data_IF_963685100643
#
_entry.id   IF_963685100643
#
_cell.length_a   1.000
_cell.length_b   1.000
_cell.length_c   1.000
_cell.angle_alpha   90.00
_cell.angle_beta   90.00
_cell.angle_gamma   90.00
#
_symmetry.space_group_name_H-M   'P 1'
#
loop_
_entity.id
_entity.type
_entity.pdbx_description
1 polymer ?
#
# COMPACT_ATOMS: atom_id res chain seq x y z
N UNK A 1 -17.52 25.11 43.87
CA UNK A 1 -17.17 26.44 44.31
C UNK A 1 -15.34 26.03 44.04
N UNK A 2 -15.23 26.73 42.70
CA UNK A 2 -13.67 26.87 42.55
C UNK A 2 -12.75 27.67 43.27
N UNK A 3 -11.85 26.55 44.06
CA UNK A 3 -10.84 27.30 44.88
C UNK A 3 -9.93 27.96 44.62
N UNK A 4 -10.07 29.28 45.16
CA UNK A 4 -9.32 30.84 44.44
C UNK A 4 -7.80 30.72 44.93
N UNK A 5 -6.96 29.70 44.50
CA UNK A 5 -5.73 29.30 44.83
C UNK A 5 -4.73 30.57 44.50
N UNK A 6 -5.00 31.27 43.46
CA UNK A 6 -4.21 32.48 43.00
C UNK A 6 -4.53 33.48 44.31
N UNK A 7 -5.80 33.81 44.49
CA UNK A 7 -5.99 35.01 45.72
C UNK A 7 -5.60 34.19 46.74
N UNK A 8 -5.03 33.09 46.93
CA UNK A 8 -4.99 32.80 48.68
C UNK A 8 -3.39 33.41 48.40
N UNK A 9 -2.55 32.51 47.36
CA UNK A 9 -1.05 32.60 47.44
C UNK A 9 -0.32 33.69 46.75
N UNK A 10 -0.94 34.23 46.65
CA UNK A 10 0.04 35.78 45.95
C UNK A 10 -0.19 36.95 46.05
N UNK A 11 0.61 36.67 47.59
CA UNK A 11 0.44 37.82 48.62
C UNK A 11 1.89 37.47 48.83
N UNK A 12 2.28 38.78 49.65
CA UNK A 12 3.84 38.64 50.36
C UNK A 12 4.44 40.51 50.77
N UNK A 13 5.17 39.96 51.71
CA UNK A 13 5.89 41.59 52.08
C UNK A 13 6.26 42.64 50.47
N UNK A 14 6.86 41.73 49.90
CA UNK A 14 7.23 42.57 48.57
C UNK A 14 6.17 43.04 47.77
N UNK A 15 4.93 42.33 48.19
CA UNK A 15 4.19 42.91 46.85
C UNK A 15 4.36 42.54 45.51
N UNK A 16 5.10 41.37 45.48
CA UNK A 16 4.92 40.58 43.81
C UNK A 16 4.58 39.72 43.08
N UNK A 17 3.81 39.48 43.53
CA UNK A 17 2.60 37.90 43.28
C UNK A 17 1.79 38.94 41.88
N UNK A 18 1.83 39.99 41.82
CA UNK A 18 1.33 40.52 40.43
C UNK A 18 2.52 40.05 39.17
N UNK A 19 3.60 40.20 39.61
CA UNK A 19 4.53 39.89 38.74
C UNK A 19 4.68 38.99 38.11
N UNK A 20 4.81 37.89 39.05
CA UNK A 20 4.64 36.31 39.12
C UNK A 20 3.76 35.79 38.11
N UNK A 21 2.48 36.00 38.57
CA UNK A 21 1.16 35.65 37.67
C UNK A 21 1.68 36.47 36.17
N UNK A 22 1.59 38.15 35.68
CA UNK A 22 1.66 38.22 35.12
C UNK A 22 2.77 37.65 34.01
N UNK A 23 4.03 37.18 34.84
CA UNK A 23 5.02 36.53 33.85
C UNK A 23 4.99 35.36 33.59
N UNK A 24 3.82 34.29 34.49
CA UNK A 24 3.31 32.98 34.31
C UNK A 24 2.49 32.99 32.68
N UNK A 25 1.53 33.80 32.73
CA UNK A 25 0.45 34.01 31.87
C UNK A 25 1.34 34.25 30.01
N UNK A 26 2.53 35.27 30.62
CA UNK A 26 3.22 35.17 29.53
C UNK A 26 3.54 33.58 29.03
N UNK A 27 4.17 32.94 30.14
CA UNK A 27 4.80 31.53 29.26
C UNK A 27 4.03 30.44 29.36
N UNK A 28 2.60 31.21 29.44
CA UNK A 28 1.53 29.77 28.52
C UNK A 28 1.99 29.61 27.06
N UNK A 29 2.10 30.53 26.16
CA UNK A 29 2.64 30.31 25.13
C UNK A 29 3.94 30.12 24.58
N UNK A 30 5.11 29.99 25.26
CA UNK A 30 5.86 29.14 25.40
C UNK A 30 5.29 27.18 25.17
N UNK A 31 5.15 27.52 25.97
CA UNK A 31 4.23 25.89 26.12
C UNK A 31 3.43 25.35 24.93
N UNK A 32 2.55 26.28 24.24
CA UNK A 32 2.19 26.25 23.21
C UNK A 32 3.05 26.26 21.98
N UNK A 33 4.00 26.70 21.88
CA UNK A 33 5.18 26.67 20.76
C UNK A 33 5.91 25.40 20.36
N UNK A 34 6.16 25.21 22.01
CA UNK A 34 7.05 23.86 22.70
C UNK A 34 5.75 22.57 22.07
N UNK A 35 4.59 22.73 22.27
CA UNK A 35 3.71 21.14 22.04
C UNK A 35 3.91 21.62 20.00
N UNK A 36 3.74 22.68 19.68
CA UNK A 36 3.61 22.54 18.46
C UNK A 36 4.98 22.12 17.94
N UNK A 37 6.16 22.37 18.25
CA UNK A 37 7.39 21.76 17.77
C UNK A 37 7.65 20.38 18.44
N UNK A 38 6.61 20.03 19.52
CA UNK A 38 6.80 18.54 19.84
C UNK A 38 6.18 17.53 18.54
N UNK A 39 4.67 18.12 18.13
CA UNK A 39 3.60 17.46 17.49
C UNK A 39 4.55 17.23 15.68
N UNK A 40 5.28 18.37 15.39
CA UNK A 40 6.22 18.31 14.54
C UNK A 40 7.25 18.00 14.54
N UNK A 41 7.90 17.27 14.95
CA UNK A 41 8.94 16.12 15.27
C UNK A 41 8.35 14.95 15.11
N UNK A 42 7.40 14.80 15.91
CA UNK A 42 6.23 13.04 15.26
C UNK A 42 5.96 13.56 14.29
N UNK A 43 6.05 14.22 13.75
CA UNK A 43 5.03 13.86 12.18
C UNK A 43 6.44 13.80 11.20
N UNK A 44 7.80 14.24 11.60
CA UNK A 44 9.14 14.19 10.76
C UNK A 44 9.13 12.63 10.91
N UNK A 45 9.16 11.77 12.25
CA UNK A 45 9.50 10.30 12.45
C UNK A 45 8.49 9.87 11.54
N UNK A 46 7.07 9.91 11.48
CA UNK A 46 6.21 9.07 10.74
C UNK A 46 6.27 9.47 9.54
N UNK A 47 6.62 10.38 9.24
CA UNK A 47 6.93 11.03 7.65
C UNK A 47 8.11 9.74 7.02
N UNK A 48 9.42 9.85 7.79
CA UNK A 48 10.34 9.01 7.39
C UNK A 48 10.35 7.54 7.53
N UNK A 49 9.16 6.90 8.71
CA UNK A 49 8.43 5.49 8.62
C UNK A 49 7.42 5.15 7.46
N UNK A 50 6.76 6.39 6.76
CA UNK A 50 6.11 5.95 5.33
C UNK A 50 7.25 5.87 4.30
N UNK A 51 7.88 6.87 4.28
CA UNK A 51 8.70 6.89 3.04
C UNK A 51 9.84 5.52 2.89
N UNK A 52 10.45 4.95 3.97
CA UNK A 52 11.02 4.04 4.18
C UNK A 52 9.84 2.66 3.61
N UNK A 53 8.72 2.25 4.26
CA UNK A 53 7.58 1.29 3.76
C UNK A 53 7.32 2.01 2.08
N UNK A 54 7.27 2.88 2.17
CA UNK A 54 7.13 3.11 0.25
C UNK A 54 7.93 2.60 -0.46
N UNK A 55 9.62 2.71 0.13
CA UNK A 55 10.62 2.29 -0.87
C UNK A 55 10.76 0.71 -0.64
N UNK A 56 10.14 -0.08 0.50
CA UNK A 56 10.01 -1.32 0.73
C UNK A 56 8.98 -1.99 -0.17
N UNK A 57 7.78 -1.53 -0.13
CA UNK A 57 7.04 -2.06 -1.04
C UNK A 57 6.89 -2.09 -2.85
N UNK A 58 8.03 -0.68 -3.14
CA UNK A 58 8.69 -0.96 -4.56
C UNK A 58 9.54 -1.96 -4.39
N UNK A 59 10.66 -2.10 -3.56
CA UNK A 59 11.54 -3.10 -3.56
C UNK A 59 10.70 -4.53 -3.94
N UNK A 60 9.73 -4.71 -3.41
CA UNK A 60 8.56 -6.21 -3.64
C UNK A 60 8.36 -6.11 -5.19
N UNK A 61 8.30 -5.35 -5.77
CA UNK A 61 8.31 -5.24 -7.42
C UNK A 61 9.54 -5.60 -8.12
N UNK A 62 10.63 -5.61 -7.25
CA UNK A 62 11.64 -6.18 -8.26
C UNK A 62 12.02 -7.14 -7.76
N UNK A 63 11.79 -8.05 -6.97
CA UNK A 63 12.06 -9.50 -6.79
C UNK A 63 11.88 -10.53 -8.22
N UNK A 64 12.37 -11.82 -8.04
CA UNK A 64 11.82 -12.73 -8.84
C UNK A 64 10.74 -12.75 -9.12
N UNK A 65 10.71 -12.55 -10.66
CA UNK A 65 9.56 -13.31 -10.97
C UNK A 65 9.07 -14.52 -11.64
N UNK A 66 9.93 -15.75 -11.51
CA UNK A 66 10.76 -16.54 -11.71
C UNK A 66 9.86 -17.19 -10.39
N UNK A 67 8.90 -18.83 -10.62
CA UNK A 67 8.80 -19.78 -9.48
C UNK A 67 7.76 -19.24 -9.21
N UNK A 68 7.00 -20.32 -8.76
CA UNK A 68 5.56 -20.76 -7.80
C UNK A 68 5.05 -19.67 -7.40
N UNK A 69 6.13 -19.35 -6.41
CA UNK A 69 5.65 -17.76 -5.27
C UNK A 69 6.01 -16.71 -6.04
N UNK A 70 6.12 -15.95 -7.34
CA UNK A 70 6.19 -14.82 -7.58
C UNK A 70 4.58 -13.91 -7.60
N UNK A 71 3.68 -14.42 -7.45
CA UNK A 71 2.45 -13.18 -7.37
C UNK A 71 2.32 -13.53 -5.10
N UNK A 72 3.00 -14.14 -5.02
CA UNK A 72 2.94 -13.52 -3.06
C UNK A 72 3.26 -12.35 -3.50
N UNK A 73 4.36 -11.80 -3.91
CA UNK A 73 5.66 -10.66 -3.38
C UNK A 73 4.37 -9.29 -4.03
N UNK A 74 3.38 -9.74 -4.78
CA UNK A 74 2.43 -8.73 -4.95
C UNK A 74 1.51 -8.42 -3.79
N UNK A 75 1.23 -9.05 -2.78
CA UNK A 75 0.75 -9.45 -1.34
C UNK A 75 0.87 -8.64 -0.64
N UNK A 76 2.66 -8.66 -0.59
CA UNK A 76 3.41 -8.06 0.30
C UNK A 76 3.41 -7.19 -0.25
N UNK A 77 3.54 -6.38 -1.38
CA UNK A 77 3.48 -4.86 -2.08
C UNK A 77 2.28 -4.22 -1.82
N UNK A 78 1.64 -4.80 -1.79
CA UNK A 78 -0.42 -3.84 -1.94
C UNK A 78 -0.24 -3.51 -0.66
N UNK A 79 -0.23 -4.52 0.68
CA UNK A 79 -0.43 -4.50 1.94
C UNK A 79 0.79 -3.25 2.67
N UNK A 80 2.02 -3.32 1.90
CA UNK A 80 3.18 -2.44 2.60
C UNK A 80 2.77 -1.08 1.73
N UNK A 81 2.07 -1.16 0.53
CA UNK A 81 1.45 0.37 0.37
C UNK A 81 1.01 0.92 1.02
N UNK A 82 -0.47 0.04 1.17
CA UNK A 82 -1.46 1.02 2.33
C UNK A 82 -0.88 1.41 3.96
N UNK A 83 0.18 0.16 4.24
CA UNK A 83 0.29 0.66 5.78
C UNK A 83 1.42 1.84 5.34
N UNK A 84 2.23 1.95 4.31
CA UNK A 84 2.74 3.49 4.09
C UNK A 84 1.89 4.70 3.93
N UNK A 85 0.26 4.02 3.45
CA UNK A 85 -0.45 5.38 3.03
C UNK A 85 -1.37 5.66 4.34
N UNK A 86 -1.10 4.39 5.41
CA UNK A 86 -1.55 5.07 6.52
C UNK A 86 -0.73 6.02 7.22
N UNK A 87 0.17 5.40 7.45
CA UNK A 87 1.51 6.39 8.54
C UNK A 87 1.43 8.05 7.83
N UNK A 88 1.57 7.73 6.70
CA UNK A 88 1.49 9.28 5.50
C UNK A 88 0.05 9.85 5.74
N UNK A 89 -1.42 9.10 6.08
CA UNK A 89 -2.69 9.90 6.51
C UNK A 89 -2.29 10.98 8.33
N UNK A 90 -1.78 9.63 8.92
CA UNK A 90 -1.19 10.34 10.27
C UNK A 90 -0.14 11.58 10.04
N UNK A 91 0.97 11.79 9.50
CA UNK A 91 1.47 13.12 8.96
C UNK A 91 0.37 14.05 8.70
N UNK A 92 -0.54 14.04 7.78
CA UNK A 92 -1.51 15.21 7.49
C UNK A 92 -2.05 15.26 8.48
N UNK A 93 -2.50 14.61 9.48
CA UNK A 93 -3.43 15.17 10.08
C UNK A 93 -3.01 15.78 11.33
N UNK A 94 -1.76 15.40 11.84
CA UNK A 94 -0.52 16.00 12.48
C UNK A 94 -0.22 17.32 12.32
N UNK A 95 0.01 17.34 10.58
CA UNK A 95 0.01 18.93 10.41
C UNK A 95 -1.04 19.69 10.16
N UNK A 96 -2.45 19.61 9.63
CA UNK A 96 -3.42 20.08 10.17
C UNK A 96 -3.50 20.35 11.91
N UNK A 97 -3.38 19.57 13.07
CA UNK A 97 -3.21 19.44 14.43
C UNK A 97 -2.05 20.88 15.01
N UNK A 98 -0.97 20.89 14.02
CA UNK A 98 -0.35 21.90 14.26
C UNK A 98 -0.74 23.15 13.39
N UNK A 99 -1.33 23.46 12.54
CA UNK A 99 -2.29 24.90 12.13
C UNK A 99 -3.10 24.91 13.47
N UNK A 100 -3.71 24.20 14.02
CA UNK A 100 -5.25 24.42 14.98
C UNK A 100 -4.34 24.77 16.31
N UNK A 101 -2.58 24.35 16.95
CA UNK A 101 -1.92 24.64 17.80
C UNK A 101 -1.06 26.29 17.63
N UNK A 102 -0.76 26.60 16.04
CA UNK A 102 -0.66 28.33 15.93
C UNK A 102 -1.41 29.13 15.99
N UNK A 103 -2.34 28.75 15.77
CA UNK A 103 -3.92 29.59 15.49
C UNK A 103 -4.03 29.70 17.07
N UNK A 104 -4.18 28.98 18.00
CA UNK A 104 -4.61 29.38 19.37
C UNK A 104 -3.50 29.99 19.42
N UNK A 105 -2.19 29.39 19.21
CA UNK A 105 -1.18 30.62 19.64
C UNK A 105 -1.36 31.99 19.43
N UNK A 106 -1.58 32.35 18.30
CA UNK A 106 -1.85 33.93 17.97
C UNK A 106 -3.09 34.69 18.64
N UNK A 107 -4.40 33.74 18.81
CA UNK A 107 -5.39 33.73 19.82
C UNK A 107 -4.57 34.41 21.16
N UNK A 108 -3.89 33.27 21.94
CA UNK A 108 -3.31 33.82 23.23
C UNK A 108 -2.75 35.34 23.14
N UNK A 109 -1.42 35.34 22.18
CA UNK A 109 -1.21 36.79 21.94
C UNK A 109 -1.95 37.89 22.13
N UNK A 110 -3.41 37.62 21.28
CA UNK A 110 -4.20 38.83 21.18
C UNK A 110 -4.76 38.85 22.50
N UNK A 111 -5.26 37.93 22.73
CA UNK A 111 -5.91 37.84 24.42
C UNK A 111 -4.94 38.62 25.80
N UNK A 112 -3.18 38.21 25.63
CA UNK A 112 -2.49 39.07 26.55
C UNK A 112 -2.49 40.00 26.13
N UNK A 113 -2.32 40.59 25.29
CA UNK A 113 -1.87 42.04 24.74
C UNK A 113 -3.64 43.31 25.43
N UNK A 114 -4.30 42.50 25.38
CA UNK A 114 -5.89 42.84 26.33
C UNK A 114 -5.86 43.04 27.46
N UNK A 115 -5.31 41.70 28.08
CA UNK A 115 -5.11 41.38 29.46
C UNK A 115 -4.27 42.11 30.05
N UNK A 116 -3.07 42.41 29.52
CA UNK A 116 -2.15 43.80 29.88
C UNK A 116 -2.86 45.00 29.77
N UNK A 117 -3.57 45.63 29.09
CA UNK A 117 -4.03 47.10 29.21
C UNK A 117 -5.06 46.86 30.68
N UNK A 118 -6.13 46.11 30.54
CA UNK A 118 -7.05 45.52 31.49
C UNK A 118 -6.75 45.40 33.32
N UNK A 119 -4.86 45.18 32.99
CA UNK A 119 -4.30 44.86 34.71
C UNK A 119 -3.71 46.20 34.59
N UNK A 120 -3.41 47.24 33.80
CA UNK A 120 -2.20 48.20 34.35
C UNK A 120 -2.62 48.82 35.59
N UNK A 121 -4.12 49.13 35.95
CA UNK A 121 -4.27 49.89 37.02
C UNK A 121 -4.13 48.68 38.02
N UNK A 122 -3.92 47.30 37.87
CA UNK A 122 -3.16 46.94 39.41
C UNK A 122 -2.10 46.86 39.37
N UNK A 123 -0.66 46.93 38.12
CA UNK A 123 0.27 47.48 38.65
C UNK A 123 0.44 48.48 39.15
N UNK A 124 -0.19 49.73 39.02
CA UNK A 124 -0.11 51.39 39.47
C UNK A 124 -0.43 50.60 40.73
N UNK A 125 -1.01 50.29 41.28
CA UNK A 125 -1.29 50.06 42.63
C UNK A 125 -0.38 49.23 43.46
N UNK A 126 0.25 48.30 42.69
CA UNK A 126 1.59 47.49 43.03
C UNK A 126 2.56 48.70 43.73
N UNK A 127 2.61 49.37 42.55
CA UNK A 127 3.96 50.35 42.82
C UNK A 127 3.35 51.85 43.78
N UNK A 128 2.46 51.91 43.76
CA UNK A 128 1.96 52.45 44.84
C UNK A 128 2.16 51.65 46.14
N UNK A 129 1.96 50.75 46.72
CA UNK A 129 1.85 50.39 47.68
C UNK A 129 3.41 50.23 48.28
N UNK A 130 4.11 49.69 47.04
CA UNK A 130 5.39 49.64 47.28
C UNK A 130 6.21 51.00 47.61
N UNK A 131 6.23 51.85 46.96
CA UNK A 131 6.11 53.50 47.10
C UNK A 131 6.07 53.67 48.67
N UNK A 132 4.91 53.72 48.86
CA UNK A 132 3.99 54.19 50.44
C UNK A 132 4.71 53.66 51.33
N UNK A 133 5.05 52.28 51.04
CA UNK A 133 5.85 50.97 52.41
C UNK A 133 7.00 51.59 52.57
N UNK A 134 7.87 51.79 51.57
CA UNK A 134 9.48 52.78 51.84
C UNK A 134 9.15 53.78 52.00
N UNK A 135 8.39 54.77 52.25
CA UNK A 135 8.19 56.42 52.25
C UNK A 135 7.78 56.29 53.88
N UNK A 136 7.04 55.56 54.35
CA UNK A 136 5.97 55.10 55.64
C UNK A 136 7.60 54.79 56.70
N UNK A 137 8.60 53.37 55.98
CA UNK A 137 9.40 53.19 56.93
C UNK A 137 10.44 54.00 56.95
N UNK A 138 11.16 55.24 56.17
CA UNK A 138 12.00 55.93 56.61
C UNK A 138 10.81 57.50 57.25
N UNK A 139 9.92 57.82 57.33
CA UNK A 139 9.02 58.41 58.10
C UNK A 139 9.20 58.39 59.43
N UNK A 140 9.07 56.40 59.68
CA UNK A 140 9.44 55.68 61.23
C UNK A 140 10.34 56.17 61.27
N UNK A 141 11.64 55.80 60.93
CA UNK A 141 13.21 55.81 61.28
C UNK A 141 13.28 57.37 61.81
N UNK A 142 12.81 58.22 60.95
CA UNK A 142 12.70 60.11 61.41
C UNK A 142 12.57 59.94 62.34
N UNK A 143 10.95 59.73 62.75
CA UNK A 143 10.49 59.83 63.88
C UNK A 143 11.16 59.43 64.96
N UNK A 144 11.36 58.14 64.71
CA UNK A 144 12.16 57.40 66.15
C UNK A 144 13.65 58.17 66.76
N UNK A 145 14.18 58.77 65.61
CA UNK A 145 15.29 59.59 65.27
C UNK A 145 15.47 60.79 65.95
N UNK A 146 14.29 61.48 65.98
CA UNK A 146 14.10 63.07 66.58
C UNK A 146 13.47 62.47 68.00
N UNK A 147 12.53 61.90 68.34
CA UNK A 147 12.29 61.04 69.42
C UNK A 147 13.66 60.92 70.31
N UNK A 148 14.46 60.29 69.70
CA UNK A 148 15.28 60.16 70.39
C UNK A 148 16.28 61.40 71.13
N UNK A 149 16.47 61.98 69.88
CA UNK A 149 17.54 63.64 69.88
C UNK A 149 16.73 64.19 71.09
N UNK A 150 15.20 64.14 70.96
CA UNK A 150 14.35 64.85 72.31
C UNK A 150 14.57 64.41 73.14
N UNK A 151 14.71 63.31 73.72
CA UNK A 151 15.37 62.52 75.06
C UNK A 151 16.03 62.91 75.48
N UNK A 152 17.41 62.67 74.75
CA UNK A 152 18.91 62.88 75.01
C UNK A 152 18.78 64.15 75.12
N UNK A 153 18.35 65.19 74.80
CA UNK A 153 19.25 66.80 75.16
C UNK A 153 17.93 67.34 76.40
N UNK A 154 16.72 66.35 76.79
CA UNK A 154 16.44 66.35 77.90
C UNK A 154 17.30 65.87 79.54
N UNK A 155 17.61 64.40 78.89
CA UNK A 155 18.80 64.32 79.65
C UNK A 155 20.03 64.88 80.23
N UNK A 156 20.61 65.28 78.84
CA UNK A 156 22.01 65.88 79.23
C UNK A 156 21.91 67.87 79.65
N UNK A 157 20.68 68.28 79.84
CA UNK A 157 19.94 69.53 80.84
C UNK A 157 20.62 70.53 79.88
N UNK A 158 20.03 70.40 78.46
CA UNK A 158 20.20 71.45 77.70
C UNK A 158 19.54 72.29 77.82
N UNK A 159 19.62 73.83 77.22
CA UNK A 159 18.99 75.29 77.09
C UNK A 159 17.45 74.83 76.86
N UNK A 160 16.60 75.73 77.94
CA UNK A 160 14.90 75.38 77.23
C UNK A 160 14.49 75.53 75.69
N UNK A 161 15.44 76.48 75.39
CA UNK A 161 15.45 76.69 73.85
C UNK A 161 15.65 75.78 73.03
N UNK A 162 16.72 74.84 73.31
CA UNK A 162 17.38 73.83 72.64
C UNK A 162 16.23 72.49 72.82
N UNK A 163 15.94 72.02 73.70
CA UNK A 163 14.39 71.31 74.00
C UNK A 163 13.04 72.08 73.33
N UNK A 164 12.76 73.36 73.08
CA UNK A 164 12.05 73.30 72.61
C UNK A 164 12.16 73.70 70.68
N UNK A 165 13.25 73.75 70.13
CA UNK A 165 13.50 73.28 69.23
C UNK A 165 13.53 71.90 68.61
N UNK A 166 13.75 71.35 69.76
CA UNK A 166 13.72 69.44 69.23
C UNK A 166 12.36 69.21 69.43
N UNK A 167 11.45 69.64 70.61
CA UNK A 167 10.39 69.65 70.65
C UNK A 167 9.26 69.37 69.31
N UNK A 168 9.63 70.65 68.43
CA UNK A 168 8.83 71.30 67.14
C UNK A 168 9.33 70.23 65.83
N UNK A 169 10.77 69.67 65.71
CA UNK A 169 10.98 69.27 65.00
C UNK A 169 10.72 67.03 65.37
N UNK A 170 10.25 66.88 66.31
CA UNK A 170 9.68 65.72 67.21
C UNK A 170 8.51 66.04 66.07
N UNK A 171 7.73 66.80 66.72
CA UNK A 171 5.78 66.65 66.66
C UNK A 171 6.17 66.95 64.71
N UNK A 172 6.64 67.59 64.52
CA UNK A 172 6.55 67.87 62.58
C UNK A 172 7.53 66.48 62.02
N UNK A 173 8.05 65.55 62.54
CA UNK A 173 8.08 64.49 62.29
C UNK A 173 7.03 62.96 62.71
N UNK A 174 6.32 63.46 63.49
CA UNK A 174 5.36 62.61 63.78
C UNK A 174 3.80 63.00 63.28
N UNK A 175 3.66 64.28 62.97
CA UNK A 175 2.42 64.66 61.85
C UNK A 175 2.75 64.23 60.39
N UNK A 176 4.05 63.96 59.58
CA UNK A 176 4.82 63.70 59.08
C UNK A 176 4.60 62.01 58.84
N UNK A 177 4.90 60.66 60.10
CA UNK A 177 4.49 59.67 60.00
C UNK A 177 3.06 59.57 60.08
N UNK A 178 2.06 59.98 60.63
CA UNK A 178 0.69 59.90 61.13
C UNK A 178 0.09 59.86 59.49
N UNK A 179 0.76 61.10 58.67
CA UNK A 179 0.13 61.27 57.00
C UNK A 179 0.28 60.10 56.51
N UNK A 180 1.31 59.32 56.82
CA UNK A 180 2.07 58.10 55.93
C UNK A 180 1.35 57.03 56.62
N UNK A 181 1.09 56.66 57.36
CA UNK A 181 -0.09 55.64 58.08
C UNK A 181 -1.37 56.01 57.20
N UNK A 182 -1.74 57.48 57.46
CA UNK A 182 -3.04 57.39 56.90
C UNK A 182 -2.89 57.12 55.41
N UNK A 183 -2.25 57.37 54.20
CA UNK A 183 -2.06 57.21 53.22
C UNK A 183 -1.65 55.86 53.04
N UNK A 184 -0.85 55.13 53.67
CA UNK A 184 -0.71 53.57 53.47
C UNK A 184 -1.60 52.62 53.37
N UNK A 185 -2.69 52.84 54.67
CA UNK A 185 -4.13 52.65 54.83
C UNK A 185 -5.27 52.59 53.19
N UNK A 186 -5.20 53.71 53.35
CA UNK A 186 -6.20 53.78 51.49
C UNK A 186 -5.42 53.28 50.66
N UNK A 187 -3.90 53.41 49.80
CA UNK A 187 -3.06 52.04 49.10
C UNK A 187 -2.63 50.85 49.48
N UNK A 188 -2.93 50.45 50.54
CA UNK A 188 -3.49 49.08 50.89
C UNK A 188 -4.71 48.50 50.63
N UNK A 189 -5.71 49.30 51.27
CA UNK A 189 -6.92 48.77 50.41
C UNK A 189 -7.46 48.68 48.83
N UNK A 190 -6.92 49.66 48.51
CA UNK A 190 -6.78 49.76 46.93
C UNK A 190 -6.14 48.86 46.41
N UNK A 191 -4.90 48.14 46.83
CA UNK A 191 -4.21 47.41 46.77
C UNK A 191 -4.95 46.00 46.72
N UNK A 192 -5.06 45.38 47.64
CA UNK A 192 -5.79 44.13 48.05
C UNK A 192 -6.91 43.92 47.29
N UNK A 193 -7.70 45.01 47.07
CA UNK A 193 -9.29 45.35 46.51
C UNK A 193 -8.52 44.72 44.96
N UNK A 194 -7.87 45.46 43.89
CA UNK A 194 -6.98 45.43 42.85
C UNK A 194 -6.41 44.00 42.68
N UNK A 195 -5.49 43.64 43.42
CA UNK A 195 -5.01 42.18 43.10
C UNK A 195 -5.92 41.15 43.64
N UNK A 196 -7.15 41.14 44.45
CA UNK A 196 -7.68 39.97 44.44
C UNK A 196 -8.34 39.84 43.46
N UNK A 197 -9.27 40.70 42.80
CA UNK A 197 -9.60 40.86 41.55
C UNK A 197 -8.95 40.19 39.98
N UNK A 198 -7.77 41.03 40.15
CA UNK A 198 -6.37 40.33 39.06
C UNK A 198 -5.81 39.34 38.92
N UNK A 199 -5.86 38.50 40.53
CA UNK A 199 -5.26 37.26 40.64
C UNK A 199 -6.39 36.21 40.20
N UNK A 200 -7.37 36.23 41.05
CA UNK A 200 -8.81 35.65 40.14
C UNK A 200 -8.60 35.74 38.25
N UNK A 201 -8.96 36.80 37.97
CA UNK A 201 -8.68 36.93 36.64
C UNK A 201 -7.02 36.07 35.94
N UNK A 202 -6.55 35.83 36.10
CA UNK A 202 -4.96 35.08 36.05
C UNK A 202 -5.37 33.65 35.99
N UNK A 203 -5.87 33.45 37.06
CA UNK A 203 -6.36 31.98 36.90
C UNK A 203 -7.42 31.77 36.39
N UNK A 204 -8.44 32.18 36.24
CA UNK A 204 -9.38 31.83 35.12
C UNK A 204 -8.89 32.15 33.45
N UNK A 205 -8.11 32.71 33.25
CA UNK A 205 -6.92 32.75 32.24
C UNK A 205 -5.71 31.18 32.27
N UNK A 206 -5.51 30.81 32.77
CA UNK A 206 -4.31 29.67 33.05
C UNK A 206 -5.54 28.57 33.22
N UNK A 207 -6.73 28.65 33.68
CA UNK A 207 -7.76 27.24 33.88
C UNK A 207 -8.02 27.18 32.23
N UNK A 208 -8.32 28.38 31.56
CA UNK A 208 -8.87 28.33 30.69
C UNK A 208 -8.01 27.98 29.73
N UNK A 209 -6.52 28.35 29.56
CA UNK A 209 -5.59 27.93 28.64
C UNK A 209 -5.13 26.07 28.97
N UNK A 210 -5.16 25.91 30.40
CA UNK A 210 -4.69 24.34 30.51
C UNK A 210 -5.82 23.51 29.89
N UNK A 211 -7.22 24.11 29.82
CA UNK A 211 -8.26 23.12 29.22
C UNK A 211 -8.18 22.89 27.83
N UNK A 212 -7.57 24.07 27.16
CA UNK A 212 -8.02 24.36 25.59
C UNK A 212 -6.79 23.04 25.01
N UNK A 213 -5.12 23.46 25.89
CA UNK A 213 -3.90 22.58 26.01
C UNK A 213 -4.50 21.27 25.51
N UNK A 214 -5.62 20.79 26.78
CA UNK A 214 -5.59 19.21 27.06
C UNK A 214 -6.78 18.72 26.03
N UNK A 215 -7.52 19.65 25.15
CA UNK A 215 -8.10 19.69 24.05
C UNK A 215 -7.66 19.16 23.20
N UNK A 216 -6.60 19.93 22.61
CA UNK A 216 -5.18 19.81 21.73
C UNK A 216 -4.39 18.33 21.98
N UNK A 217 -4.44 17.82 23.17
CA UNK A 217 -3.80 16.37 23.44
C UNK A 217 -4.46 15.87 23.41
N UNK A 218 -5.88 15.73 23.33
CA UNK A 218 -6.97 14.66 23.08
C UNK A 218 -7.07 14.46 21.62
N UNK A 219 -6.92 15.65 20.49
CA UNK A 219 -6.63 15.55 19.30
C UNK A 219 -5.84 14.88 18.81
N UNK A 220 -4.86 14.79 19.25
CA UNK A 220 -3.78 14.46 19.15
C UNK A 220 -3.86 12.78 19.22
N UNK A 221 -4.41 12.81 20.66
CA UNK A 221 -4.13 11.18 20.96
C UNK A 221 -5.31 10.33 20.48
N UNK A 222 -6.17 10.91 19.88
CA UNK A 222 -7.95 9.89 18.51
C UNK A 222 -6.89 10.22 17.17
N UNK A 223 -6.23 11.15 16.92
CA UNK A 223 -5.65 11.32 15.32
C UNK A 223 -4.32 9.65 15.65
N UNK A 224 -3.73 9.62 16.48
CA UNK A 224 -3.14 8.43 16.63
C UNK A 224 -3.66 7.42 16.57
N UNK A 225 -4.93 7.12 17.75
CA UNK A 225 -5.63 6.34 17.78
C UNK A 225 -6.61 5.49 16.16
N UNK A 226 -6.73 6.72 15.89
CA UNK A 226 -7.91 6.37 14.25
C UNK A 226 -6.40 5.32 13.52
N UNK A 227 -5.42 6.07 13.54
CA UNK A 227 -4.82 5.62 12.51
C UNK A 227 -3.96 4.60 13.17
N UNK A 228 -3.83 4.02 14.09
CA UNK A 228 -3.38 2.49 14.51
C UNK A 228 -4.35 1.81 14.21
N UNK A 229 -5.78 1.85 14.56
CA UNK A 229 -6.92 0.97 14.15
C UNK A 229 -6.96 0.87 12.11
N UNK A 230 -6.99 1.93 11.57
CA UNK A 230 -6.76 1.45 10.19
C UNK A 230 -5.47 0.13 9.66
N UNK A 231 -4.23 0.88 10.84
CA UNK A 231 -2.91 -0.17 10.46
C UNK A 231 -3.62 -1.33 11.13
N UNK A 232 -4.01 -2.08 11.62
CA UNK A 232 -5.02 -3.22 12.39
C UNK A 232 -5.43 -3.79 11.03
N UNK A 233 -6.56 -2.86 10.52
CA UNK A 233 -7.17 -3.16 9.03
C UNK A 233 -6.46 -3.84 8.07
N UNK A 234 -5.39 -3.40 7.80
CA UNK A 234 -4.55 -3.43 6.82
C UNK A 234 -3.42 -4.87 7.01
N UNK A 235 -3.41 -5.15 8.22
CA UNK A 235 -2.86 -6.34 8.96
C UNK A 235 -3.57 -7.29 8.90
N UNK A 236 -4.78 -7.11 9.33
CA UNK A 236 -6.09 -8.32 9.19
C UNK A 236 -6.64 -8.56 7.47
N UNK A 237 -6.29 -7.63 6.36
CA UNK A 237 -6.79 -7.81 5.45
C UNK A 237 -5.18 -8.45 4.64
N UNK A 238 -4.03 -8.14 5.31
CA UNK A 238 -2.88 -8.88 4.25
C UNK A 238 -3.51 -10.29 4.77
N UNK A 239 -3.48 -11.04 5.88
CA UNK A 239 -3.58 -11.88 6.96
C UNK A 239 -4.62 -13.19 5.69
N UNK A 240 -5.78 -12.21 5.84
CA UNK A 240 -7.25 -12.72 4.60
C UNK A 240 -6.38 -12.82 3.13
N UNK A 241 -5.62 -12.30 2.88
CA UNK A 241 -4.93 -11.87 1.22
C UNK A 241 -4.20 -12.92 1.05
N UNK A 242 -3.19 -13.35 2.26
CA UNK A 242 -2.25 -14.51 1.99
C UNK A 242 -3.27 -16.22 2.33
N UNK A 243 -4.62 -16.18 3.19
CA UNK A 243 -5.32 -16.92 3.16
C UNK A 243 -5.57 -17.83 1.92
N UNK A 244 -6.05 -16.64 1.26
CA UNK A 244 -6.76 -16.85 -0.08
C UNK A 244 -5.50 -17.03 -1.48
N UNK A 245 -4.42 -17.31 -0.92
CA UNK A 245 -3.55 -16.86 -1.64
C UNK A 245 -2.51 -18.68 -1.36
N UNK A 246 -3.20 -19.42 -2.04
CA UNK A 246 -3.58 -21.01 -2.00
C UNK A 246 -2.38 -21.78 -2.51
N UNK A 247 -1.99 -22.85 -2.09
CA UNK A 247 -0.95 -23.42 -2.67
C UNK A 247 -1.31 -24.27 -4.02
N UNK A 248 -2.55 -24.67 -4.03
CA UNK A 248 -3.03 -24.81 -5.20
C UNK A 248 -3.51 -24.21 -6.17
N UNK A 249 -3.89 -22.77 -6.08
CA UNK A 249 -3.86 -21.71 -6.72
C UNK A 249 -2.48 -20.89 -7.60
N UNK A 250 -1.68 -21.40 -6.91
CA UNK A 250 0.02 -21.18 -7.37
C UNK A 250 0.38 -22.11 -7.73
N UNK A 251 0.40 -23.30 -7.97
CA UNK A 251 0.61 -24.35 -8.93
C UNK A 251 -0.32 -24.12 -9.97
N UNK A 252 -1.63 -23.84 -9.61
CA UNK A 252 -2.26 -24.05 -11.22
C UNK A 252 -1.92 -22.63 -11.95
N UNK A 253 -1.62 -21.32 -11.00
CA UNK A 253 -1.37 -20.35 -11.97
C UNK A 253 -0.06 -20.35 -12.89
N UNK A 254 0.90 -21.33 -12.13
CA UNK A 254 2.37 -21.34 -12.58
C UNK A 254 2.19 -22.31 -14.02
N UNK A 255 1.46 -23.79 -13.75
CA UNK A 255 1.12 -24.60 -15.00
C UNK A 255 0.37 -23.79 -15.90
N UNK A 256 -0.75 -22.98 -15.63
CA UNK A 256 -1.27 -22.56 -16.90
C UNK A 256 -0.21 -21.76 -17.73
N UNK A 257 0.34 -20.68 -16.88
CA UNK A 257 1.49 -19.98 -17.66
C UNK A 257 2.70 -20.33 -18.19
N UNK A 258 2.73 -21.84 -17.32
CA UNK A 258 4.88 -21.86 -17.98
C UNK A 258 4.54 -23.46 -18.60
N UNK A 259 3.13 -24.25 -18.49
CA UNK A 259 3.23 -25.21 -19.54
C UNK A 259 3.68 -25.55 -20.35
N UNK A 260 4.10 -26.95 -21.18
CA UNK A 260 4.98 -26.93 -22.30
C UNK A 260 3.61 -27.55 -23.24
N UNK A 261 2.68 -28.18 -22.91
CA UNK A 261 1.50 -28.85 -23.81
C UNK A 261 1.03 -29.73 -22.74
N UNK A 262 -0.61 -30.13 -23.13
CA UNK A 262 -0.99 -31.45 -22.42
C UNK A 262 -1.32 -32.48 -23.13
N UNK A 263 -0.40 -32.34 -24.48
CA UNK A 263 -0.38 -33.61 -24.98
C UNK A 263 0.48 -34.80 -24.01
N UNK A 264 0.64 -35.98 -23.81
CA UNK A 264 1.42 -36.60 -23.80
C UNK A 264 1.71 -37.34 -24.87
N UNK A 265 3.16 -37.62 -25.47
CA UNK A 265 3.83 -38.21 -26.37
C UNK A 265 3.11 -39.90 -26.78
N UNK A 266 2.81 -39.92 -27.91
CA UNK A 266 2.04 -40.73 -28.31
C UNK A 266 3.11 -41.66 -28.54
N UNK A 267 2.52 -42.83 -28.54
CA UNK A 267 3.07 -43.73 -28.64
C UNK A 267 3.02 -44.58 -30.23
N UNK A 268 4.60 -45.05 -30.77
CA UNK A 268 4.46 -45.22 -31.85
C UNK A 268 4.75 -45.91 -31.68
N UNK A 269 3.05 -46.99 -32.30
CA UNK A 269 2.39 -48.29 -33.10
C UNK A 269 3.65 -48.83 -33.75
N UNK A 270 4.15 -49.74 -33.48
CA UNK A 270 4.53 -50.86 -34.18
C UNK A 270 4.09 -50.90 -36.06
N UNK A 271 3.08 -51.31 -35.70
CA UNK A 271 2.67 -50.89 -37.20
C UNK A 271 2.61 -50.27 -38.40
N UNK A 272 3.39 -48.86 -38.05
CA UNK A 272 4.02 -48.33 -39.41
C UNK A 272 5.30 -49.20 -39.82
N UNK A 273 5.47 -49.62 -38.53
CA UNK A 273 7.00 -50.61 -39.12
C UNK A 273 6.93 -51.66 -40.00
N UNK A 274 5.15 -52.52 -39.19
CA UNK A 274 4.69 -53.84 -40.12
C UNK A 274 4.30 -53.20 -41.38
N UNK A 275 3.62 -52.49 -41.70
CA UNK A 275 2.97 -52.15 -42.80
C UNK A 275 4.00 -51.62 -44.20
N UNK A 276 4.92 -50.94 -43.02
CA UNK A 276 6.49 -51.06 -44.56
C UNK A 276 7.10 -51.77 -44.82
N UNK A 277 6.84 -53.01 -43.42
CA UNK A 277 8.04 -54.49 -44.01
C UNK A 277 6.98 -55.06 -44.95
N UNK A 278 5.78 -55.26 -44.57
CA UNK A 278 4.67 -55.65 -45.58
C UNK A 278 4.61 -55.14 -46.76
N UNK A 279 4.59 -53.67 -47.39
CA UNK A 279 4.82 -53.29 -48.39
C UNK A 279 6.19 -53.87 -49.02
N UNK A 280 7.28 -53.75 -48.55
CA UNK A 280 8.68 -54.15 -49.23
C UNK A 280 8.40 -56.20 -49.82
N UNK A 281 7.92 -56.60 -48.81
CA UNK A 281 7.33 -58.56 -49.19
C UNK A 281 6.76 -58.36 -50.03
N UNK A 282 5.81 -57.53 -49.97
CA UNK A 282 4.76 -57.53 -51.21
C UNK A 282 4.82 -57.53 -52.61
N UNK A 283 6.18 -56.23 -52.47
CA UNK A 283 6.66 -55.79 -53.97
C UNK A 283 7.38 -56.88 -54.59
N UNK A 284 8.56 -57.34 -53.35
CA UNK A 284 9.36 -58.24 -53.91
C UNK A 284 9.18 -59.76 -54.73
N UNK A 285 7.53 -60.03 -53.84
CA UNK A 285 7.18 -61.28 -54.57
C UNK A 285 6.33 -60.97 -55.72
N UNK A 286 5.18 -59.74 -56.00
CA UNK A 286 5.41 -59.29 -57.27
C UNK A 286 6.22 -59.39 -58.62
N UNK A 287 7.34 -58.83 -57.80
CA UNK A 287 8.46 -58.71 -59.11
C UNK A 287 8.94 -60.14 -59.47
N UNK A 288 9.13 -60.97 -58.42
CA UNK A 288 9.28 -62.44 -58.55
C UNK A 288 8.61 -63.09 -59.20
N UNK A 289 7.01 -62.91 -59.43
CA UNK A 289 5.90 -63.80 -59.89
C UNK A 289 5.94 -62.70 -61.74
N UNK A 290 6.54 -61.95 -61.66
CA UNK A 290 6.31 -60.89 -62.98
C UNK A 290 6.86 -61.78 -64.04
N UNK A 291 8.35 -61.74 -63.29
CA UNK A 291 9.59 -62.07 -63.63
C UNK A 291 8.98 -63.83 -63.91
N UNK A 292 8.78 -64.76 -63.49
CA UNK A 292 8.38 -66.13 -63.90
C UNK A 292 7.29 -65.88 -64.94
N UNK A 293 6.32 -65.50 -64.92
CA UNK A 293 5.50 -65.56 -65.82
C UNK A 293 5.64 -64.97 -67.49
N UNK A 294 6.73 -63.72 -66.96
CA UNK A 294 7.00 -62.92 -68.87
C UNK A 294 8.57 -64.11 -69.39
N UNK A 295 8.95 -64.91 -68.40
CA UNK A 295 9.84 -66.44 -69.21
C UNK A 295 9.27 -66.70 -70.38
N UNK A 296 8.27 -66.73 -70.67
CA UNK A 296 7.17 -67.59 -71.73
C UNK A 296 6.64 -66.67 -72.84
N UNK A 297 7.05 -65.64 -73.37
CA UNK A 297 6.57 -64.92 -74.12
C UNK A 297 6.67 -63.43 -74.46
N UNK A 298 7.16 -63.20 -76.07
CA UNK A 298 7.78 -62.15 -76.57
C UNK A 298 6.68 -60.97 -76.51
N UNK A 299 5.51 -61.61 -76.61
CA UNK A 299 4.42 -60.58 -76.77
C UNK A 299 3.71 -59.56 -75.35
N UNK A 300 5.05 -59.94 -74.26
CA UNK A 300 4.05 -59.36 -72.70
C UNK A 300 4.62 -58.37 -72.85
N UNK A 301 6.12 -57.45 -73.60
CA UNK A 301 6.65 -56.87 -72.61
C UNK A 301 6.56 -55.19 -73.38
N UNK A 302 5.08 -54.77 -74.09
CA UNK A 302 5.11 -53.92 -74.68
C UNK A 302 4.41 -53.01 -73.71
N UNK A 303 3.21 -53.71 -73.08
CA UNK A 303 2.05 -53.52 -72.17
C UNK A 303 2.39 -53.66 -70.98
N UNK A 304 3.37 -54.76 -70.60
CA UNK A 304 4.21 -54.11 -69.14
C UNK A 304 4.95 -52.58 -68.74
N UNK A 305 5.49 -52.08 -69.61
CA UNK A 305 5.98 -50.63 -69.34
C UNK A 305 5.23 -49.48 -69.70
N UNK A 306 4.01 -49.37 -70.19
CA UNK A 306 2.35 -48.46 -70.40
C UNK A 306 2.10 -48.65 -68.98
N UNK A 307 1.58 -50.12 -68.42
CA UNK A 307 1.07 -50.36 -67.17
C UNK A 307 1.71 -50.13 -66.03
N UNK A 308 3.60 -50.35 -65.83
CA UNK A 308 3.95 -50.07 -64.92
C UNK A 308 4.39 -48.40 -64.74
N UNK A 309 4.34 -47.72 -65.49
CA UNK A 309 3.99 -46.36 -65.59
C UNK A 309 2.95 -45.68 -64.71
N UNK A 310 2.01 -46.16 -65.21
CA UNK A 310 0.64 -45.67 -64.95
C UNK A 310 0.66 -46.58 -63.27
N UNK A 311 0.95 -47.69 -63.05
CA UNK A 311 1.10 -48.34 -61.50
C UNK A 311 1.67 -47.09 -60.71
N UNK A 312 2.91 -46.45 -61.03
CA UNK A 312 4.12 -45.84 -60.24
C UNK A 312 3.28 -44.61 -60.33
N UNK A 313 3.01 -44.06 -61.39
CA UNK A 313 1.89 -42.81 -60.98
C UNK A 313 0.92 -42.75 -60.16
N UNK A 314 0.07 -44.17 -60.35
CA UNK A 314 -0.98 -44.08 -59.22
C UNK A 314 -0.94 -44.68 -58.40
N UNK A 315 0.25 -45.09 -57.63
CA UNK A 315 1.28 -45.47 -56.52
C UNK A 315 1.11 -44.14 -55.34
N UNK A 316 2.23 -43.09 -56.54
CA UNK A 316 2.20 -42.05 -55.92
C UNK A 316 0.96 -41.09 -55.64
N UNK A 317 0.58 -41.20 -56.31
CA UNK A 317 -0.72 -40.30 -56.30
C UNK A 317 -1.94 -40.58 -55.19
N UNK A 318 -1.97 -42.03 -55.30
CA UNK A 318 -2.47 -42.74 -54.09
C UNK A 318 -1.80 -42.64 -52.43
N UNK A 319 -0.78 -42.49 -52.07
CA UNK A 319 0.24 -42.45 -51.13
C UNK A 319 0.00 -40.89 -50.38
N UNK A 320 -1.02 -40.31 -50.68
CA UNK A 320 -1.16 -39.17 -50.37
C UNK A 320 -3.14 -39.21 -49.48
N UNK A 321 -3.29 -40.58 -49.88
CA UNK A 321 -5.00 -40.44 -49.58
C UNK A 321 -4.80 -42.04 -49.23
N UNK A 322 -5.01 -42.70 -47.81
CA UNK A 322 -5.15 -43.85 -47.24
C UNK A 322 -5.52 -45.52 -48.03
N UNK A 323 -5.22 -45.46 -49.47
CA UNK A 323 -6.45 -45.85 -50.07
C UNK A 323 -5.45 -46.78 -51.11
N UNK A 324 -4.12 -47.80 -51.01
CA UNK A 324 -3.03 -48.53 -51.29
C UNK A 324 -3.81 -49.87 -52.35
N UNK A 325 -5.48 -50.06 -52.39
CA UNK A 325 -5.94 -50.98 -52.85
C UNK A 325 -6.26 -50.97 -54.18
N UNK A 326 -6.14 -49.41 -55.14
CA UNK A 326 -6.88 -48.97 -56.09
C UNK A 326 -6.02 -49.81 -57.21
N UNK A 327 -4.24 -49.12 -57.55
CA UNK A 327 -3.45 -49.23 -58.22
C UNK A 327 -2.99 -51.02 -58.59
N UNK A 328 -3.03 -51.58 -57.56
CA UNK A 328 -3.05 -53.14 -57.36
C UNK A 328 -4.00 -53.73 -58.08
N UNK A 329 -5.30 -53.36 -58.23
CA UNK A 329 -6.54 -54.56 -58.94
C UNK A 329 -5.98 -53.62 -60.29
N UNK A 330 -6.24 -52.12 -60.44
CA UNK A 330 -5.88 -51.86 -62.33
C UNK A 330 -4.42 -52.40 -62.76
N UNK A 331 -3.83 -52.25 -62.10
CA UNK A 331 -2.42 -53.18 -62.94
C UNK A 331 -2.52 -54.95 -62.91
N UNK A 332 -3.28 -55.39 -62.11
CA UNK A 332 -3.58 -56.72 -62.30
C UNK A 332 -4.48 -56.86 -63.98
N UNK A 333 -5.89 -56.00 -63.63
CA UNK A 333 -6.32 -55.92 -64.93
C UNK A 333 -5.77 -55.84 -66.36
N UNK A 334 -4.89 -55.00 -66.25
CA UNK A 334 -3.96 -54.59 -67.52
C UNK A 334 -3.06 -55.49 -67.99
N UNK A 335 -2.81 -56.45 -66.75
CA UNK A 335 -2.19 -57.65 -67.08
C UNK A 335 -2.53 -58.91 -67.80
N UNK A 336 -3.80 -59.02 -67.13
CA UNK A 336 -4.47 -60.14 -67.68
C UNK A 336 -5.84 -59.87 -68.96
N UNK A 337 -5.73 -58.61 -69.59
CA UNK A 337 -6.73 -58.25 -70.44
C UNK A 337 -5.81 -57.05 -71.07
N UNK A 338 -5.17 -57.49 -72.28
CA UNK A 338 -3.96 -56.65 -73.32
C UNK A 338 -5.24 -56.07 -74.79
N UNK A 339 -6.43 -56.69 -74.78
CA UNK A 339 -6.77 -56.28 -75.76
C UNK A 339 -7.38 -55.13 -76.02
N UNK A 340 -7.97 -54.57 -74.41
CA UNK A 340 -9.45 -53.53 -74.31
C UNK A 340 -8.20 -52.49 -74.53
N UNK A 341 -8.50 -52.12 -75.82
CA UNK A 341 -7.88 -50.65 -75.86
C UNK A 341 -9.08 -49.93 -75.33
N UNK A 342 -8.46 -49.23 -73.76
CA UNK A 342 -8.97 -48.11 -72.77
C UNK A 342 -9.42 -47.23 -73.54
N UNK A 343 -10.69 -47.28 -74.38
CA UNK A 343 -11.58 -45.94 -75.33
C UNK A 343 -11.70 -44.94 -74.10
N UNK A 344 -11.30 -43.95 -74.79
CA UNK A 344 -11.29 -42.15 -73.56
C UNK A 344 -12.54 -41.93 -72.70
N UNK A 345 -13.48 -42.46 -73.07
CA UNK A 345 -14.98 -42.67 -72.19
C UNK A 345 -14.73 -43.56 -70.92
N UNK A 346 -14.24 -44.62 -70.74
CA UNK A 346 -14.21 -45.43 -69.52
C UNK A 346 -13.33 -44.49 -68.64
N UNK A 347 -11.55 -43.57 -69.14
CA UNK A 347 -11.08 -43.19 -68.11
C UNK A 347 -11.72 -42.22 -67.65
N UNK A 348 -13.08 -41.32 -67.97
CA UNK A 348 -13.53 -40.37 -67.48
C UNK A 348 -14.46 -40.92 -66.31
N UNK A 349 -14.99 -42.10 -66.53
CA UNK A 349 -15.42 -42.93 -65.30
C UNK A 349 -15.08 -42.93 -64.16
N UNK A 350 -13.35 -43.57 -64.29
CA UNK A 350 -12.81 -44.68 -63.75
C UNK A 350 -12.35 -42.50 -62.26
N UNK A 351 -11.93 -41.61 -63.24
CA UNK A 351 -11.74 -40.55 -62.36
C UNK A 351 -13.14 -39.73 -61.91
N UNK A 352 -14.05 -39.83 -62.20
CA UNK A 352 -15.14 -40.01 -61.47
C UNK A 352 -15.83 -40.93 -60.32
N UNK A 353 -15.27 -42.50 -60.35
CA UNK A 353 -15.72 -43.37 -59.23
C UNK A 353 -14.23 -43.39 -58.02
N UNK A 354 -13.48 -42.79 -58.10
CA UNK A 354 -12.67 -42.33 -57.06
C UNK A 354 -12.69 -40.65 -56.30
N UNK A 355 -13.49 -40.19 -57.07
CA UNK A 355 -14.22 -38.90 -56.21
C UNK A 355 -15.51 -39.64 -55.15
N UNK A 356 -16.06 -40.32 -55.66
CA UNK A 356 -17.41 -41.16 -55.14
C UNK A 356 -16.93 -42.16 -54.14
N UNK A 357 -17.63 -41.78 -52.64
CA UNK A 357 -16.77 -43.01 -52.02
C UNK A 357 -18.35 -44.35 -52.32
N UNK A 358 -17.84 -45.09 -53.40
CA UNK A 358 -18.72 -46.06 -53.40
C UNK A 358 -17.88 -47.65 -53.62
N UNK A 359 -17.59 -48.00 -52.02
CA UNK A 359 -16.60 -49.46 -51.92
C UNK A 359 -17.32 -50.58 -52.43
N UNK A 360 -18.72 -50.94 -52.71
CA UNK A 360 -19.26 -51.76 -52.93
C UNK A 360 -19.49 -52.48 -54.86
N UNK A 361 -19.61 -51.49 -55.57
CA UNK A 361 -20.46 -51.56 -56.68
C UNK A 361 -18.81 -52.21 -57.39
N UNK A 362 -17.89 -52.01 -57.65
CA UNK A 362 -16.61 -52.04 -58.63
C UNK A 362 -15.93 -53.63 -57.96
N UNK A 363 -16.28 -53.73 -56.97
CA UNK A 363 -15.55 -55.44 -56.43
C UNK A 363 -16.69 -56.28 -57.25
N UNK A 364 -17.86 -55.91 -57.42
CA UNK A 364 -19.25 -56.65 -58.04
C UNK A 364 -18.67 -56.92 -59.68
N UNK A 365 -17.91 -56.06 -60.43
CA UNK A 365 -17.82 -56.24 -61.52
C UNK A 365 -16.88 -56.93 -62.11
N UNK A 366 -15.67 -56.49 -61.16
CA UNK A 366 -14.28 -57.39 -61.48
C UNK A 366 -14.56 -58.71 -61.34
N UNK A 367 -15.46 -59.00 -60.29
CA UNK A 367 -15.97 -60.61 -59.79
C UNK A 367 -16.62 -61.33 -60.76
N UNK A 368 -17.82 -60.49 -61.42
CA UNK A 368 -18.24 -61.48 -62.53
C UNK A 368 -17.44 -61.56 -63.25
N UNK A 369 -16.27 -60.69 -64.43
CA UNK A 369 -15.52 -60.91 -65.53
C UNK A 369 -14.26 -61.94 -64.85
N UNK A 370 -14.25 -62.01 -63.93
CA UNK A 370 -13.10 -63.00 -62.90
C UNK A 370 -13.69 -64.64 -63.42
N UNK A 371 -14.74 -64.50 -63.28
CA UNK A 371 -15.22 -66.14 -62.86
C UNK A 371 -15.76 -67.15 -63.98
N UNK A 372 -16.28 -65.85 -65.28
CA UNK A 372 -15.90 -66.19 -66.58
C UNK A 372 -14.91 -66.36 -67.14
N UNK A 373 -13.66 -66.03 -67.06
CA UNK A 373 -12.71 -66.74 -67.63
C UNK A 373 -11.64 -67.48 -66.51
N UNK A 374 -12.13 -68.18 -65.88
CA UNK A 374 -11.58 -69.32 -65.29
C UNK A 374 -10.02 -69.25 -64.53
N UNK A 375 -10.16 -68.02 -63.89
CA UNK A 375 -8.74 -67.37 -62.90
C UNK A 375 -8.77 -67.91 -61.47
N UNK A 376 -8.83 -69.21 -61.31
CA UNK A 376 -8.94 -69.73 -59.78
C UNK A 376 -7.75 -69.26 -58.98
N UNK A 377 -6.72 -69.29 -59.60
CA UNK A 377 -5.62 -68.38 -58.45
C UNK A 377 -5.88 -67.41 -57.93
N UNK A 378 -6.34 -66.43 -58.70
CA UNK A 378 -6.45 -65.29 -58.37
C UNK A 378 -7.86 -65.29 -57.35
N UNK A 379 -8.99 -65.92 -57.36
CA UNK A 379 -9.81 -66.15 -56.10
C UNK A 379 -9.35 -66.81 -55.47
N UNK A 380 -8.29 -67.64 -55.26
CA UNK A 380 -7.53 -68.02 -54.25
C UNK A 380 -6.27 -67.25 -53.01
N UNK A 381 -6.05 -66.31 -54.46
CA UNK A 381 -5.03 -64.94 -53.63
C UNK A 381 -5.83 -64.06 -52.60
N UNK A 382 -7.41 -63.42 -53.19
CA UNK A 382 -8.58 -62.97 -52.69
C UNK A 382 -8.57 -63.53 -51.54
N UNK A 383 -8.96 -64.77 -51.17
CA UNK A 383 -9.44 -65.59 -50.22
C UNK A 383 -8.38 -65.46 -48.87
N UNK A 384 -7.42 -65.99 -49.94
CA UNK A 384 -5.95 -65.83 -48.62
C UNK A 384 -5.77 -64.50 -48.00
N UNK A 385 -6.55 -63.45 -48.87
CA UNK A 385 -6.49 -61.87 -48.38
C UNK A 385 -7.30 -61.35 -47.17
N UNK A 386 -8.63 -61.79 -47.66
CA UNK A 386 -9.60 -61.68 -46.65
C UNK A 386 -9.34 -63.02 -45.32
N UNK A 387 -8.73 -63.61 -45.32
CA UNK A 387 -8.48 -64.46 -43.90
C UNK A 387 -7.42 -63.33 -43.17
N UNK A 388 -6.75 -62.14 -43.69
CA UNK A 388 -5.48 -61.75 -42.68
C UNK A 388 -6.41 -60.38 -42.63
N UNK A 389 -7.05 -59.76 -43.26
CA UNK A 389 -7.79 -58.02 -42.98
C UNK A 389 -9.12 -58.93 -41.38
#
# INVERSE_FOLDING_TARGET
MMMAYFVESFWGERNNGFDVLYHNMKHGHLSTKELADFIRERATIEEAYSRSMTKLAKSASNYTQLGTFAPVWDVFKTSTEKLASCHLDLVRRLQELIKEVHKYGDEQIKAYKKTKEEVSGTLEAVQNIQSITQALQKSKENYNAKCLEQERLKKEGATPREIDKATVKSKKATDTYKLYVEKYATVKSDFEQKMTETAQKFQDIEETHLLHMKEIIESFSNTIKDIHLQIGEVHEEFINNMTNTTVESLIQKFAESKGTGKERPELESSRKYELMFLQDFFFSEIVRIIHTVCEGTACIVAASHECFSIFILLSSHLYKTDYMFVPVLVFAHCIFYPETRFESQKRRQLYCIVQTKAKFSFLSLICSDLIVSGCWWFIKLLFLFLQFS
#
